data_IF_507369506349
#
_entry.id   IF_507369506349
#
_cell.length_a   1.000
_cell.length_b   1.000
_cell.length_c   1.000
_cell.angle_alpha   90.00
_cell.angle_beta   90.00
_cell.angle_gamma   90.00
#
_symmetry.space_group_name_H-M   'P 1'
#
loop_
_entity.id
_entity.type
_entity.pdbx_description
1 polymer ?
#
# COMPACT_ATOMS: atom_id res chain seq x y z
N UNK A 1 29.39 -24.56 -18.69
CA UNK A 1 29.15 -23.43 -18.14
C UNK A 1 27.84 -22.67 -19.08
N UNK A 2 26.82 -23.07 -18.60
CA UNK A 2 25.65 -22.84 -19.40
C UNK A 2 24.68 -21.69 -18.40
N UNK A 3 24.93 -20.41 -18.58
CA UNK A 3 23.77 -19.52 -17.96
C UNK A 3 22.77 -18.92 -18.75
N UNK A 4 21.74 -19.73 -18.10
CA UNK A 4 20.47 -19.00 -18.96
C UNK A 4 19.92 -19.56 -17.70
N UNK A 5 19.32 -18.70 -16.49
CA UNK A 5 17.80 -18.86 -15.76
C UNK A 5 17.62 -17.48 -15.51
N UNK A 6 17.45 -16.54 -16.57
CA UNK A 6 16.82 -15.01 -16.52
C UNK A 6 14.82 -15.50 -17.45
N UNK A 7 14.32 -16.11 -15.71
CA UNK A 7 13.00 -16.59 -16.06
C UNK A 7 12.51 -15.35 -16.06
N UNK A 8 11.73 -15.74 -17.73
CA UNK A 8 10.63 -14.57 -17.86
C UNK A 8 9.32 -14.70 -17.23
N UNK A 9 9.21 -14.10 -16.10
CA UNK A 9 7.64 -13.71 -15.89
C UNK A 9 6.75 -12.85 -16.97
N UNK A 10 5.63 -12.70 -16.55
CA UNK A 10 4.99 -11.80 -17.59
C UNK A 10 5.27 -10.23 -16.57
N UNK A 11 6.27 -9.29 -17.11
CA UNK A 11 7.42 -9.22 -16.19
C UNK A 11 6.31 -8.22 -15.11
N UNK A 12 7.25 -8.16 -14.22
CA UNK A 12 7.07 -7.57 -12.94
C UNK A 12 6.92 -5.75 -13.61
N UNK A 13 7.17 -6.07 -14.86
CA UNK A 13 7.91 -4.38 -15.65
C UNK A 13 6.57 -3.87 -16.04
N UNK A 14 6.01 -5.13 -16.78
CA UNK A 14 4.49 -5.26 -17.11
C UNK A 14 3.59 -4.48 -16.21
N UNK A 15 3.14 -5.17 -15.33
CA UNK A 15 2.06 -4.71 -14.24
C UNK A 15 1.89 -3.73 -13.66
N UNK A 16 3.57 -3.44 -13.35
CA UNK A 16 3.68 -2.59 -12.36
C UNK A 16 5.14 -2.13 -12.89
N UNK A 17 4.88 -1.17 -13.34
CA UNK A 17 6.11 -0.92 -14.27
C UNK A 17 6.90 0.68 -13.24
N UNK A 18 5.72 1.38 -12.24
CA UNK A 18 6.91 2.15 -11.36
C UNK A 18 7.08 1.27 -10.02
N UNK A 19 7.04 0.19 -9.82
CA UNK A 19 7.39 -0.09 -8.38
C UNK A 19 9.24 -1.13 -8.86
N UNK A 20 8.42 -1.39 -10.46
CA UNK A 20 10.01 -1.82 -11.10
C UNK A 20 11.02 -1.48 -10.91
N UNK A 21 10.89 -0.24 -11.65
CA UNK A 21 11.76 1.00 -12.21
C UNK A 21 12.25 1.30 -10.25
N UNK A 22 11.76 1.53 -9.10
CA UNK A 22 12.35 1.90 -7.98
C UNK A 22 13.01 0.68 -7.48
N UNK A 23 12.56 -0.36 -7.32
CA UNK A 23 13.28 -1.58 -7.04
C UNK A 23 14.42 -1.75 -7.88
N UNK A 24 14.82 -1.58 -9.01
CA UNK A 24 15.85 -1.57 -9.87
C UNK A 24 16.99 -0.34 -9.45
N UNK A 25 16.17 0.83 -9.41
CA UNK A 25 16.74 2.05 -8.96
C UNK A 25 17.40 2.11 -7.47
N UNK A 26 16.99 1.12 -6.89
CA UNK A 26 17.64 1.02 -5.37
C UNK A 26 18.60 -0.25 -5.10
N UNK A 27 18.61 -1.00 -6.29
CA UNK A 27 19.52 -1.99 -6.36
C UNK A 27 18.43 -3.14 -5.05
N UNK A 28 17.54 -3.13 -4.81
CA UNK A 28 16.71 -4.01 -4.01
C UNK A 28 15.92 -4.94 -4.40
N UNK A 29 16.02 -4.86 -5.80
CA UNK A 29 14.81 -6.38 -6.32
C UNK A 29 15.85 -7.67 -6.34
N UNK A 30 15.32 -7.97 -4.84
CA UNK A 30 15.45 -9.66 -5.29
C UNK A 30 14.13 -10.59 -5.95
N UNK A 31 14.98 -11.43 -6.18
CA UNK A 31 14.01 -12.89 -6.64
C UNK A 31 12.79 -13.23 -6.29
N UNK A 32 13.38 -13.31 -5.15
CA UNK A 32 11.71 -13.48 -4.03
C UNK A 32 10.96 -12.75 -4.27
N UNK A 33 11.27 -11.14 -3.74
CA UNK A 33 10.21 -10.17 -3.61
C UNK A 33 9.77 -10.02 -5.23
N UNK A 34 10.37 -9.79 -6.47
CA UNK A 34 9.99 -10.13 -7.69
C UNK A 34 9.06 -10.84 -7.93
N UNK A 35 9.03 -12.33 -7.46
CA UNK A 35 8.11 -13.10 -7.75
C UNK A 35 6.87 -13.09 -6.70
N UNK A 36 7.26 -12.75 -5.66
CA UNK A 36 5.89 -13.03 -4.60
C UNK A 36 4.85 -12.00 -5.26
N UNK A 37 5.43 -10.65 -5.25
CA UNK A 37 4.93 -9.11 -6.00
C UNK A 37 3.99 -9.37 -7.87
N UNK A 38 4.94 -10.31 -8.36
CA UNK A 38 4.07 -10.77 -9.87
C UNK A 38 2.83 -11.59 -8.71
N UNK A 39 3.24 -12.88 -8.24
CA UNK A 39 2.23 -13.63 -7.88
C UNK A 39 0.86 -13.50 -7.45
N UNK A 40 0.93 -12.25 -6.16
CA UNK A 40 -0.05 -11.25 -5.90
C UNK A 40 -0.60 -10.04 -6.42
N UNK A 41 0.04 -9.82 -7.97
CA UNK A 41 -0.44 -9.20 -8.44
C UNK A 41 -0.83 -9.75 -9.91
N UNK A 42 -1.05 -11.13 -10.13
CA UNK A 42 -1.69 -11.97 -10.72
C UNK A 42 -2.35 -12.41 -10.41
N UNK A 43 -3.01 -12.41 -8.86
CA UNK A 43 -4.32 -13.23 -8.01
C UNK A 43 -5.02 -12.33 -7.57
N UNK A 44 -4.66 -10.72 -7.26
CA UNK A 44 -5.32 -9.30 -6.94
C UNK A 44 -6.53 -9.23 -7.57
N UNK A 45 -7.87 -10.47 -7.42
CA UNK A 45 -8.39 -9.56 -8.13
C UNK A 45 -9.85 -8.93 -6.93
N UNK A 46 -8.85 -8.36 -5.86
CA UNK A 46 -9.54 -7.61 -5.09
C UNK A 46 -10.38 -6.34 -6.25
N UNK A 47 -11.01 -6.13 -6.97
CA UNK A 47 -11.93 -5.25 -7.75
C UNK A 47 -12.08 -3.78 -6.73
N UNK A 48 -10.81 -3.31 -6.08
CA UNK A 48 -11.09 -2.17 -6.00
C UNK A 48 -11.66 -1.08 -6.88
N UNK A 49 -11.41 -1.45 -8.57
CA UNK A 49 -11.75 -0.49 -9.34
C UNK A 49 -13.02 -1.36 -9.96
N UNK A 50 -14.10 -1.07 -9.29
CA UNK A 50 -15.31 -1.95 -10.42
C UNK A 50 -15.71 -0.12 -10.95
N UNK A 51 -15.14 0.53 -11.69
CA UNK A 51 -15.03 1.60 -12.53
C UNK A 51 -14.36 0.95 -13.66
N UNK A 52 -15.26 1.58 -15.27
CA UNK A 52 -14.12 0.82 -16.23
C UNK A 52 -13.13 1.93 -16.90
N UNK A 53 -12.01 1.07 -17.06
CA UNK A 53 -10.79 2.14 -17.38
C UNK A 53 -10.64 2.63 -17.95
N UNK A 54 -10.22 4.11 -18.01
CA UNK A 54 -9.56 4.92 -19.21
C UNK A 54 -8.52 4.35 -19.98
N UNK A 55 -8.18 3.77 -21.33
CA UNK A 55 -7.15 2.83 -21.55
C UNK A 55 -5.89 4.46 -21.57
N UNK A 56 -5.20 3.88 -20.74
CA UNK A 56 -3.57 4.76 -20.39
C UNK A 56 -3.31 4.84 -19.16
N UNK A 57 -4.27 5.04 -18.31
CA UNK A 57 -4.38 5.54 -17.05
C UNK A 57 -4.29 4.25 -15.85
N UNK A 58 -2.55 3.10 -15.80
CA UNK A 58 -2.22 2.41 -15.05
C UNK A 58 -2.62 2.88 -13.04
N UNK A 59 -3.62 3.22 -12.54
CA UNK A 59 -3.49 2.77 -11.22
C UNK A 59 -2.34 1.32 -10.85
N UNK A 60 -1.62 1.83 -9.90
CA UNK A 60 -0.53 1.01 -9.27
C UNK A 60 -1.55 -0.14 -8.51
N UNK A 61 -1.68 -1.56 -8.84
CA UNK A 61 -2.00 -2.31 -7.90
C UNK A 61 -1.85 -2.07 -6.53
N UNK A 62 -2.47 -2.84 -5.50
CA UNK A 62 -2.05 -2.29 -3.92
C UNK A 62 -1.09 -2.63 -3.55
N UNK A 63 -0.51 -3.75 -4.04
CA UNK A 63 0.86 -4.46 -3.52
C UNK A 63 1.93 -3.06 -4.22
N UNK A 64 1.73 -2.98 -5.16
CA UNK A 64 3.05 -1.92 -5.81
C UNK A 64 2.91 -0.47 -5.32
N UNK A 65 1.66 -0.28 -4.98
CA UNK A 65 1.51 1.14 -3.90
C UNK A 65 1.91 1.12 -2.77
N UNK A 66 1.99 -0.19 -1.84
CA UNK A 66 2.41 -0.41 -0.47
C UNK A 66 3.97 -0.59 -0.63
N UNK A 67 4.55 -1.12 -1.56
CA UNK A 67 5.89 -1.14 -1.46
C UNK A 67 6.48 0.13 -2.09
N UNK A 68 5.36 0.99 -2.94
CA UNK A 68 6.21 2.34 -3.50
C UNK A 68 5.87 3.25 -2.37
N UNK A 69 4.87 3.15 -1.44
CA UNK A 69 5.03 4.25 -0.37
C UNK A 69 6.09 4.10 0.70
N UNK A 70 6.45 2.45 1.17
CA UNK A 70 7.38 2.07 1.73
C UNK A 70 8.69 2.87 1.37
N UNK A 71 9.01 2.26 -0.35
CA UNK A 71 9.99 2.85 -0.61
C UNK A 71 10.40 4.40 -0.40
N UNK A 72 9.31 4.89 -0.81
CA UNK A 72 9.84 6.53 -1.16
C UNK A 72 9.50 7.39 0.11
N UNK A 73 7.81 6.82 0.78
CA UNK A 73 8.06 7.96 2.15
C UNK A 73 8.33 7.46 3.13
N UNK A 74 7.89 5.75 3.51
CA UNK A 74 8.74 5.33 4.57
C UNK A 74 10.48 5.38 4.82
N UNK A 75 11.15 5.44 3.01
CA UNK A 75 12.89 5.04 3.32
C UNK A 75 12.55 3.62 3.52
N UNK A 76 12.26 2.78 3.41
CA UNK A 76 12.23 1.13 3.63
C UNK A 76 13.15 0.36 2.84
N UNK A 77 14.00 0.22 2.94
CA UNK A 77 14.71 -1.36 2.14
C UNK A 77 14.88 -2.17 2.91
N UNK A 78 14.76 -2.49 3.57
CA UNK A 78 14.60 -4.07 4.03
C UNK A 78 13.53 -4.80 3.37
N UNK A 79 13.98 -6.17 2.90
CA UNK A 79 13.52 -6.84 2.13
C UNK A 79 12.07 -7.25 2.82
N UNK A 80 12.21 -7.88 4.21
CA UNK A 80 11.21 -8.71 4.74
C UNK A 80 10.21 -7.25 5.36
N UNK A 81 10.42 -6.47 5.61
CA UNK A 81 9.26 -5.35 5.59
C UNK A 81 8.53 -4.96 4.21
N UNK A 82 9.46 -5.38 2.81
CA UNK A 82 8.68 -4.95 1.58
C UNK A 82 8.02 -6.17 1.46
N UNK A 83 8.31 -7.74 2.05
CA UNK A 83 7.60 -8.67 1.53
C UNK A 83 6.72 -9.01 2.55
N UNK A 84 6.65 -8.33 3.84
CA UNK A 84 5.30 -8.59 4.48
C UNK A 84 3.94 -7.43 3.82
N UNK A 85 4.54 -6.39 3.57
CA UNK A 85 3.35 -5.66 2.82
C UNK A 85 2.85 -6.57 1.45
N UNK A 86 3.22 -7.17 1.11
CA UNK A 86 3.20 -8.03 -0.56
C UNK A 86 2.09 -8.82 0.60
N UNK A 87 2.54 -9.65 1.60
CA UNK A 87 2.02 -10.90 2.04
C UNK A 87 0.65 -10.43 2.90
N UNK A 88 0.46 -8.76 2.75
CA UNK A 88 -1.12 -8.64 3.52
C UNK A 88 -1.77 -8.62 2.65
N UNK A 89 -1.62 -8.23 1.53
CA UNK A 89 -2.57 -8.06 0.11
C UNK A 89 -3.00 -9.53 -0.20
N UNK A 90 -1.84 -10.41 -0.53
CA UNK A 90 -2.17 -12.08 -0.59
C UNK A 90 -2.89 -12.74 0.62
N UNK A 91 -2.71 -12.14 2.19
CA UNK A 91 -3.99 -12.32 2.94
C UNK A 91 -5.36 -12.26 2.50
N UNK A 92 -5.22 -10.77 2.54
CA UNK A 92 -6.74 -9.88 2.00
C UNK A 92 -7.51 -10.86 1.22
N UNK A 93 -6.46 -11.12 0.22
CA UNK A 93 -7.27 -11.75 -1.71
C UNK A 93 -7.63 -12.75 -0.62
N UNK A 94 -6.49 -13.81 0.04
CA UNK A 94 -7.36 -14.88 0.48
C UNK A 94 -8.58 -15.13 1.46
N UNK A 95 -8.87 -14.36 2.14
CA UNK A 95 -9.77 -14.08 3.23
C UNK A 95 -10.61 -13.76 2.53
N UNK A 96 -10.71 -12.95 1.08
CA UNK A 96 -11.71 -12.49 0.48
C UNK A 96 -12.21 -11.10 0.98
N UNK A 97 -11.65 -10.19 2.02
CA UNK A 97 -11.87 -9.08 2.98
C UNK A 97 -11.08 -8.50 3.21
N UNK A 98 -10.82 -6.89 2.81
CA UNK A 98 -10.37 -5.97 2.87
C UNK A 98 -10.59 -5.55 4.87
N UNK A 99 -11.50 -5.73 5.13
CA UNK A 99 -11.49 -5.34 6.53
C UNK A 99 -10.77 -6.34 7.74
N UNK A 100 -9.73 -6.93 7.11
CA UNK A 100 -8.83 -7.86 7.76
C UNK A 100 -7.75 -6.63 8.13
N UNK A 101 -7.98 -5.92 9.14
CA UNK A 101 -7.04 -4.92 9.36
C UNK A 101 -5.48 -5.58 9.84
N UNK A 102 -3.90 -4.77 9.50
CA UNK A 102 -3.00 -5.18 9.29
C UNK A 102 -2.48 -5.50 10.70
N UNK A 103 -3.43 -4.97 11.85
CA UNK A 103 -2.80 -5.36 13.38
C UNK A 103 -3.27 -6.52 13.58
N UNK A 104 -4.39 -6.81 12.96
CA UNK A 104 -5.21 -8.58 13.20
C UNK A 104 -4.34 -9.81 13.03
N UNK A 105 -3.57 -8.95 11.91
CA UNK A 105 -2.65 -10.19 11.36
C UNK A 105 -1.02 -9.81 11.83
N UNK A 106 -0.61 -9.30 12.71
CA UNK A 106 0.47 -9.61 13.39
C UNK A 106 1.52 -8.65 12.55
N UNK A 107 1.04 -7.25 11.60
CA UNK A 107 1.96 -7.07 10.73
C UNK A 107 3.16 -5.86 11.77
N UNK A 108 3.96 -6.15 11.00
CA UNK A 108 5.09 -4.97 11.77
C UNK A 108 4.49 -3.26 11.95
N UNK A 109 4.76 -2.92 12.03
CA UNK A 109 3.82 -1.40 12.94
C UNK A 109 4.05 -0.30 11.31
N UNK A 110 5.19 -0.29 10.83
CA UNK A 110 5.47 0.60 9.56
C UNK A 110 4.67 0.05 8.04
N UNK A 111 4.68 -1.06 8.41
CA UNK A 111 3.63 -1.68 7.27
C UNK A 111 2.04 -1.58 7.45
N UNK A 112 1.65 -1.74 8.62
CA UNK A 112 0.31 -1.44 9.17
C UNK A 112 0.26 0.24 8.67
N UNK A 113 0.93 1.15 9.20
CA UNK A 113 1.10 3.01 8.95
C UNK A 113 0.95 2.90 7.17
N UNK A 114 1.57 1.79 6.61
CA UNK A 114 2.07 2.60 5.10
C UNK A 114 0.50 1.83 4.25
N UNK A 115 -0.46 0.89 5.21
CA UNK A 115 -2.06 0.32 4.52
C UNK A 115 -2.83 1.53 4.86
N UNK A 116 -2.63 2.04 6.03
CA UNK A 116 -3.70 2.69 6.62
C UNK A 116 -3.66 4.37 5.42
N UNK A 117 -2.24 4.41 5.18
CA UNK A 117 -1.70 5.62 4.26
C UNK A 117 -2.48 5.19 2.92
N UNK A 118 -2.52 4.19 2.41
CA UNK A 118 -2.80 3.90 0.96
C UNK A 118 -4.67 4.24 1.18
N UNK A 119 -5.24 3.27 1.97
CA UNK A 119 -6.56 3.47 2.27
C UNK A 119 -7.45 4.85 2.47
N UNK A 120 -6.62 5.84 3.07
CA UNK A 120 -7.19 7.26 3.41
C UNK A 120 -6.87 8.02 2.10
N UNK A 121 -5.95 7.61 1.27
CA UNK A 121 -5.58 8.11 0.34
C UNK A 121 -6.52 7.84 -1.09
N UNK A 122 -6.66 6.35 -0.90
CA UNK A 122 -7.59 5.83 -2.39
C UNK A 122 -9.65 6.31 -2.15
N UNK A 123 -9.99 5.99 -0.97
CA UNK A 123 -10.61 6.60 0.06
C UNK A 123 -11.10 8.08 -0.26
N UNK A 124 -10.35 8.85 -0.25
CA UNK A 124 -10.06 10.18 -0.71
C UNK A 124 -10.87 10.32 -2.10
N UNK A 125 -9.86 10.33 -2.99
CA UNK A 125 -9.63 10.45 -4.36
C UNK A 125 -11.75 9.95 -4.59
N UNK A 126 -11.57 8.40 -4.08
CA UNK A 126 -13.33 7.68 -5.20
C UNK A 126 -14.43 8.13 -4.31
N UNK A 127 -13.97 9.07 -3.23
CA UNK A 127 -15.16 9.92 -2.21
C UNK A 127 -16.37 8.68 -1.60
N UNK A 128 -15.74 7.73 -1.06
CA UNK A 128 -16.42 6.68 -0.87
C UNK A 128 -17.68 6.76 0.73
N UNK A 129 -17.96 6.34 1.06
CA UNK A 129 -19.29 6.55 1.91
C UNK A 129 -18.75 7.37 3.40
N UNK A 130 -18.83 8.06 3.41
CA UNK A 130 -18.91 9.14 4.93
C UNK A 130 -18.44 7.53 6.19
N UNK A 131 -19.43 6.64 6.26
CA UNK A 131 -19.00 5.81 7.48
C UNK A 131 -17.65 4.94 7.05
N UNK A 132 -17.74 4.58 5.84
CA UNK A 132 -15.95 3.18 5.60
C UNK A 132 -14.94 4.14 6.03
N UNK A 133 -15.42 5.65 5.37
CA UNK A 133 -13.79 6.88 5.46
C UNK A 133 -13.97 7.03 6.99
N UNK A 134 -15.07 7.26 8.06
CA UNK A 134 -14.40 7.61 9.43
C UNK A 134 -13.88 6.15 9.98
N UNK A 135 -14.84 4.99 9.56
CA UNK A 135 -14.03 4.03 10.19
C UNK A 135 -12.06 4.02 10.11
N UNK A 136 -12.11 4.31 8.63
CA UNK A 136 -10.46 3.86 8.44
C UNK A 136 -9.49 5.21 9.18
N UNK A 137 -10.25 6.67 9.02
CA UNK A 137 -9.52 7.45 9.97
C UNK A 137 -9.47 7.14 11.41
N UNK A 138 -10.74 6.84 11.99
CA UNK A 138 -10.65 6.23 13.55
C UNK A 138 -9.28 4.74 13.46
N UNK A 139 -9.34 4.21 12.77
CA UNK A 139 -8.23 2.90 12.68
C UNK A 139 -6.72 3.53 12.32
N UNK A 140 -6.69 4.65 11.78
CA UNK A 140 -5.25 5.11 11.53
C UNK A 140 -4.80 6.06 12.56
N UNK A 141 -6.00 6.16 13.36
CA UNK A 141 -5.10 7.75 14.40
C UNK A 141 -4.78 6.74 15.63
N UNK A 142 -5.77 5.35 15.79
CA UNK A 142 -5.15 4.11 17.23
C UNK A 142 -4.19 3.78 16.60
N UNK A 143 -3.52 3.87 15.60
CA UNK A 143 -2.45 3.27 15.06
C UNK A 143 -1.18 4.13 14.96
N UNK A 144 -1.67 5.36 14.74
CA UNK A 144 -0.66 6.55 14.47
C UNK A 144 -0.13 6.59 16.12
N UNK A 145 -1.26 6.90 17.30
CA UNK A 145 -1.21 6.99 18.75
C UNK A 145 -0.43 5.93 19.26
N UNK A 146 -0.36 4.53 18.47
CA UNK A 146 0.18 3.69 19.59
C UNK A 146 1.69 3.66 18.95
N UNK A 147 2.06 4.64 18.17
CA UNK A 147 3.59 4.78 17.71
C UNK A 147 3.70 6.47 19.25
N UNK A 148 4.12 6.61 20.54
CA UNK A 148 4.18 7.27 20.82
C UNK A 148 5.48 8.36 20.55
N UNK A 149 6.35 7.30 20.22
CA UNK A 149 7.92 7.30 20.06
C UNK A 149 8.54 6.97 18.71
N UNK A 150 8.15 7.25 17.62
CA UNK A 150 9.17 6.82 16.70
C UNK A 150 10.28 6.87 16.48
N UNK A 151 11.12 6.19 16.65
CA UNK A 151 12.65 5.70 16.87
C UNK A 151 13.17 5.98 15.24
N UNK A 152 12.27 5.03 14.09
CA UNK A 152 12.51 5.09 13.22
C UNK A 152 11.82 6.69 12.29
N UNK A 153 13.05 7.06 11.63
CA UNK A 153 12.57 8.26 10.47
C UNK A 153 11.55 8.08 9.51
N UNK A 154 11.77 6.47 8.64
CA UNK A 154 10.62 6.19 8.06
C UNK A 154 8.74 6.39 8.71
N UNK A 155 8.74 5.89 9.94
CA UNK A 155 7.53 6.14 11.09
C UNK A 155 7.29 6.90 11.24
N UNK A 156 7.95 7.73 11.47
CA UNK A 156 7.97 9.07 11.93
C UNK A 156 7.55 9.96 10.25
N UNK A 157 8.23 10.13 9.42
CA UNK A 157 7.32 10.46 8.18
C UNK A 157 5.81 9.85 7.78
N UNK A 158 5.68 8.69 8.21
CA UNK A 158 4.83 8.10 8.09
C UNK A 158 3.37 8.45 8.73
N UNK A 159 3.38 8.96 9.66
CA UNK A 159 2.49 9.59 10.80
C UNK A 159 2.63 10.50 10.55
N UNK A 160 3.93 12.09 10.14
CA UNK A 160 2.99 12.90 9.49
C UNK A 160 2.01 13.01 8.47
N UNK A 161 2.48 12.35 7.27
CA UNK A 161 1.65 11.78 6.27
C UNK A 161 0.18 11.39 6.42
N UNK A 162 -0.40 10.49 7.53
CA UNK A 162 -1.30 10.02 7.85
C UNK A 162 -2.32 11.22 8.33
N UNK A 163 -1.09 12.20 9.57
CA UNK A 163 -2.10 13.67 10.39
C UNK A 163 -2.63 14.17 8.77
N UNK A 164 -1.52 14.72 7.96
CA UNK A 164 -2.12 15.54 6.75
C UNK A 164 -3.16 14.80 6.20
N UNK A 165 -2.99 13.02 5.61
CA UNK A 165 -4.58 12.81 4.85
C UNK A 165 -5.71 12.98 5.71
N UNK A 166 -5.48 12.66 6.65
CA UNK A 166 -7.04 13.12 7.61
C UNK A 166 -6.97 14.27 7.89
N UNK A 167 -6.60 15.26 7.63
CA UNK A 167 -6.58 16.94 7.85
C UNK A 167 -7.66 17.41 6.89
N UNK A 168 -6.61 16.57 5.54
CA UNK A 168 -6.94 16.58 4.35
C UNK A 168 -8.70 16.39 3.93
N UNK A 169 -8.99 14.94 4.74
CA UNK A 169 -10.81 14.35 4.20
C UNK A 169 -11.45 15.00 5.14
N UNK A 170 -11.19 15.56 6.44
CA UNK A 170 -11.87 16.24 7.72
C UNK A 170 -12.33 18.32 7.26
N UNK A 171 -11.41 18.29 6.02
CA UNK A 171 -11.75 19.47 5.17
C UNK A 171 -12.36 19.72 4.40
N UNK A 172 -12.54 18.66 3.78
CA UNK A 172 -13.89 18.13 2.98
C UNK A 172 -14.95 17.97 3.28
N UNK A 173 -15.17 17.49 4.14
CA UNK A 173 -16.63 16.84 4.70
C UNK A 173 -17.25 18.51 5.62
N UNK A 174 -16.05 19.09 5.88
CA UNK A 174 -16.59 20.52 6.80
C UNK A 174 -17.61 21.03 5.26
N UNK A 175 -16.48 21.29 4.05
CA UNK A 175 -17.16 22.00 2.92
C UNK A 175 -18.58 21.56 2.19
N UNK A 176 -18.94 20.26 2.40
CA UNK A 176 -19.86 19.89 1.68
C UNK A 176 -20.92 19.74 3.27
N UNK A 177 -20.47 19.96 4.32
CA UNK A 177 -21.85 20.15 5.32
C UNK A 177 -22.80 21.51 5.72
N UNK A 178 -21.78 22.09 5.06
CA UNK A 178 -22.11 23.46 4.79
C UNK A 178 -22.62 24.02 3.42
N UNK A 179 -22.76 23.45 2.55
CA UNK A 179 -23.68 23.39 1.53
C UNK A 179 -25.31 23.04 1.63
#
# INVERSE_FOLDING_TARGET
MLSANSGDFPSLQERAPGVYRLLCSKGILHPELGKRLNDVLACNVLEHTSLPRSPGVGFNPLPARLVEILLREGGVQEQYLLVSAVELCELQTQARSLLLLPEQLGRPQIVQLTWHLDVLRHLHIFNSSSEILKSCVECALQSEKAISHPTDPGMTRLCTLIRAAIERIQRVDRQVGEK
#
